data_IF_121874470087
#
_entry.id   IF_121874470087
#
_cell.length_a   1.000
_cell.length_b   1.000
_cell.length_c   1.000
_cell.angle_alpha   90.00
_cell.angle_beta   90.00
_cell.angle_gamma   90.00
#
_symmetry.space_group_name_H-M   'P 1'
#
loop_
_entity.id
_entity.type
_entity.pdbx_description
1 polymer ?
#
# COMPACT_ATOMS: atom_id res chain seq x y z
N UNK A 1 -11.58 -12.38 30.77
CA UNK A 1 -11.35 -11.07 31.98
C UNK A 1 -12.90 -11.49 32.75
N UNK A 2 -12.76 -11.33 33.74
CA UNK A 2 -13.76 -11.00 35.03
C UNK A 2 -14.58 -9.69 34.37
N UNK A 3 -16.13 -10.19 34.75
CA UNK A 3 -17.11 -9.00 34.62
C UNK A 3 -17.96 -9.41 35.54
N UNK A 4 -18.07 -7.84 36.37
CA UNK A 4 -19.03 -7.66 37.22
C UNK A 4 -20.69 -7.96 36.61
N UNK A 5 -21.80 -8.42 37.55
CA UNK A 5 -22.66 -8.89 37.29
C UNK A 5 -23.16 -9.39 36.23
N UNK A 6 -22.28 -10.18 35.60
CA UNK A 6 -22.66 -10.77 34.30
C UNK A 6 -23.74 -11.67 33.80
N UNK A 7 -24.33 -12.54 35.33
CA UNK A 7 -24.99 -13.40 34.97
C UNK A 7 -26.62 -13.08 35.79
N UNK A 8 -26.39 -12.04 36.80
CA UNK A 8 -27.17 -11.35 37.62
C UNK A 8 -27.14 -10.40 38.99
N UNK A 9 -27.42 -8.94 39.11
CA UNK A 9 -26.80 -8.52 39.82
C UNK A 9 -26.16 -9.12 41.35
N UNK A 10 -25.27 -8.60 41.75
CA UNK A 10 -24.02 -9.71 42.68
C UNK A 10 -23.33 -10.88 42.21
N UNK A 11 -23.72 -10.71 40.76
CA UNK A 11 -22.96 -12.26 40.20
C UNK A 11 -21.94 -11.75 39.22
N UNK A 12 -21.11 -11.90 39.49
CA UNK A 12 -19.93 -12.10 38.50
C UNK A 12 -19.51 -13.51 38.21
N UNK A 13 -18.50 -13.20 36.83
CA UNK A 13 -18.16 -13.98 36.47
C UNK A 13 -16.58 -14.23 36.96
N UNK A 14 -16.54 -15.19 37.51
CA UNK A 14 -15.79 -15.74 38.73
C UNK A 14 -14.46 -16.32 37.40
N UNK A 15 -14.46 -17.03 36.38
CA UNK A 15 -13.72 -17.95 35.36
C UNK A 15 -14.44 -18.02 34.33
N UNK A 16 -13.69 -18.79 33.34
CA UNK A 16 -13.71 -19.11 32.16
C UNK A 16 -12.76 -20.79 31.27
N UNK A 17 -13.42 -21.18 31.37
CA UNK A 17 -13.39 -22.57 30.36
C UNK A 17 -12.72 -22.14 29.25
N UNK A 18 -11.28 -22.84 29.31
CA UNK A 18 -10.69 -23.28 27.85
C UNK A 18 -10.75 -24.72 27.39
N UNK A 19 -11.37 -24.63 26.32
CA UNK A 19 -11.33 -26.09 25.42
C UNK A 19 -10.60 -26.11 24.80
N UNK A 20 -9.09 -26.81 25.30
CA UNK A 20 -8.27 -27.26 24.17
C UNK A 20 -8.18 -28.41 23.08
N UNK A 21 -8.97 -28.40 22.11
CA UNK A 21 -8.63 -29.31 21.34
C UNK A 21 -7.70 -29.66 20.65
N UNK A 22 -6.56 -28.76 20.17
CA UNK A 22 -5.34 -29.16 19.51
C UNK A 22 -4.40 -29.22 20.47
N UNK A 23 -4.47 -29.33 21.30
CA UNK A 23 -2.86 -29.24 22.39
C UNK A 23 -2.31 -28.38 22.28
N UNK A 24 -2.76 -26.90 22.38
CA UNK A 24 -2.21 -26.25 22.60
C UNK A 24 -1.07 -26.24 23.73
N UNK A 25 -2.16 -26.08 24.95
CA UNK A 25 -1.41 -26.32 26.20
C UNK A 25 -0.20 -27.04 26.27
N UNK A 26 -0.31 -28.19 26.06
CA UNK A 26 0.73 -29.27 25.77
C UNK A 26 2.23 -29.04 24.40
N UNK A 27 1.69 -28.14 23.52
CA UNK A 27 2.62 -27.35 21.93
C UNK A 27 3.18 -26.51 22.62
N UNK A 28 2.65 -25.44 23.52
CA UNK A 28 3.36 -24.41 24.14
C UNK A 28 4.32 -24.86 26.04
N UNK A 29 3.72 -26.08 26.53
CA UNK A 29 4.67 -26.61 27.15
C UNK A 29 6.27 -27.09 27.09
N UNK A 30 6.40 -27.36 25.81
CA UNK A 30 7.43 -27.82 25.43
C UNK A 30 8.79 -27.05 25.68
N UNK A 31 9.75 -27.49 25.59
CA UNK A 31 10.86 -26.65 25.10
C UNK A 31 11.16 -26.58 23.52
N UNK A 32 10.47 -25.63 22.89
CA UNK A 32 10.60 -25.27 21.47
C UNK A 32 11.86 -24.41 21.14
N UNK A 33 12.73 -24.36 20.61
CA UNK A 33 13.89 -23.39 20.30
C UNK A 33 13.04 -22.22 19.05
N UNK A 34 13.26 -21.18 20.30
CA UNK A 34 12.06 -19.86 19.36
C UNK A 34 12.62 -19.82 18.00
N UNK A 35 11.61 -20.07 17.31
CA UNK A 35 11.44 -19.64 15.57
C UNK A 35 11.40 -18.20 15.78
N UNK A 36 12.48 -17.51 15.06
CA UNK A 36 12.18 -15.92 14.62
C UNK A 36 10.85 -15.30 14.54
N UNK A 37 10.29 -16.26 13.63
CA UNK A 37 8.99 -16.08 13.17
C UNK A 37 9.20 -15.22 11.69
N UNK A 38 8.49 -15.27 10.48
CA UNK A 38 8.71 -14.39 9.80
C UNK A 38 8.15 -12.61 10.19
N UNK A 39 9.15 -11.79 10.72
CA UNK A 39 8.49 -10.72 10.79
C UNK A 39 8.20 -9.93 9.36
N UNK A 40 7.36 -9.78 9.04
CA UNK A 40 6.78 -8.96 7.92
C UNK A 40 7.47 -7.48 8.36
N UNK A 41 7.31 -6.54 7.18
CA UNK A 41 8.49 -5.39 7.08
C UNK A 41 7.37 -4.40 8.09
N UNK A 42 8.38 -3.54 8.96
CA UNK A 42 7.67 -2.93 10.04
C UNK A 42 6.44 -1.57 9.44
N UNK A 43 5.75 -1.20 10.27
CA UNK A 43 4.97 -0.13 9.57
C UNK A 43 5.74 0.85 9.36
N UNK A 44 6.58 1.29 9.58
CA UNK A 44 7.68 2.29 9.14
C UNK A 44 8.39 1.96 7.82
N UNK A 45 8.66 0.75 7.90
CA UNK A 45 9.47 -0.19 6.54
C UNK A 45 8.43 0.11 5.14
N UNK A 46 6.90 -0.10 5.24
CA UNK A 46 5.86 -0.22 4.28
C UNK A 46 5.62 1.55 3.87
N UNK A 47 5.60 2.36 5.06
CA UNK A 47 5.41 3.46 4.85
C UNK A 47 6.27 4.00 4.15
N UNK A 48 7.29 4.12 4.45
CA UNK A 48 9.11 4.68 3.88
C UNK A 48 8.99 4.49 2.56
N UNK A 49 8.05 2.86 1.54
CA UNK A 49 8.64 2.08 0.80
C UNK A 49 7.61 3.03 0.08
N UNK A 50 5.99 3.47 0.08
CA UNK A 50 5.12 3.64 -0.25
C UNK A 50 5.00 5.05 -0.31
N UNK A 51 5.99 6.02 -0.16
CA UNK A 51 6.57 7.32 0.19
C UNK A 51 7.00 7.55 -1.02
N UNK A 52 8.09 6.80 -0.99
CA UNK A 52 9.34 6.58 -2.17
C UNK A 52 8.54 6.11 -3.89
N UNK A 53 8.17 4.68 -3.61
CA UNK A 53 6.68 4.91 -5.01
C UNK A 53 6.73 5.75 -5.33
N UNK A 54 5.18 6.35 -4.67
CA UNK A 54 4.73 7.99 -4.70
C UNK A 54 5.42 8.97 -5.44
N UNK A 55 6.91 9.31 -4.95
CA UNK A 55 7.85 10.37 -5.36
C UNK A 55 8.48 10.01 -7.09
N UNK A 56 8.76 8.68 -6.87
CA UNK A 56 8.99 8.26 -8.17
C UNK A 56 8.16 8.18 -9.44
N UNK A 57 6.96 8.03 -9.23
CA UNK A 57 5.88 8.11 -10.10
C UNK A 57 5.48 9.95 -10.64
N UNK A 58 5.28 10.44 -9.58
CA UNK A 58 5.06 11.87 -9.53
C UNK A 58 6.18 12.21 -10.54
N UNK A 59 7.46 12.23 -10.05
CA UNK A 59 8.69 12.51 -11.24
C UNK A 59 8.57 11.94 -12.22
N UNK A 60 8.00 11.07 -12.86
CA UNK A 60 8.10 10.32 -14.24
C UNK A 60 6.36 11.44 -14.83
N UNK A 61 5.46 11.15 -14.00
CA UNK A 61 4.54 12.45 -14.94
C UNK A 61 4.70 13.46 -15.32
N UNK A 62 6.06 14.21 -14.46
CA UNK A 62 6.75 15.43 -14.38
C UNK A 62 7.60 15.57 -15.99
N UNK A 63 8.29 14.65 -15.60
CA UNK A 63 9.07 14.69 -17.16
C UNK A 63 8.69 14.26 -18.13
N UNK A 64 7.29 13.31 -17.99
CA UNK A 64 6.28 13.05 -19.50
C UNK A 64 5.77 14.62 -19.46
N UNK A 65 5.12 15.18 -18.95
CA UNK A 65 4.40 16.33 -19.14
C UNK A 65 5.52 17.58 -19.60
N UNK A 66 6.66 17.73 -19.19
CA UNK A 66 7.41 18.54 -19.43
C UNK A 66 7.96 18.00 -21.23
N UNK A 67 8.41 16.54 -21.48
CA UNK A 67 8.41 15.92 -22.74
C UNK A 67 7.49 16.34 -23.84
N UNK A 68 6.07 16.25 -22.99
CA UNK A 68 4.81 16.99 -24.25
C UNK A 68 4.96 18.28 -24.67
N UNK A 69 5.09 18.92 -23.84
CA UNK A 69 4.99 20.45 -24.05
C UNK A 69 6.15 21.01 -24.76
N UNK A 70 7.56 20.25 -24.40
CA UNK A 70 8.34 20.39 -25.44
C UNK A 70 8.19 19.69 -26.73
N UNK A 71 7.16 19.27 -27.17
CA UNK A 71 7.24 18.52 -28.44
C UNK A 71 5.98 19.52 -29.00
N UNK A 72 4.53 20.08 -28.21
CA UNK A 72 3.64 20.88 -29.02
C UNK A 72 4.55 22.61 -29.35
N UNK A 73 5.82 22.92 -28.46
CA UNK A 73 6.60 23.95 -28.75
C UNK A 73 7.12 23.73 -29.52
N UNK A 74 7.50 22.88 -30.47
CA UNK A 74 8.64 22.21 -31.74
C UNK A 74 7.44 22.05 -32.70
N UNK A 75 6.17 21.88 -32.68
CA UNK A 75 4.99 21.40 -33.77
C UNK A 75 5.46 22.96 -34.58
N UNK A 76 5.55 22.46 -35.82
CA UNK A 76 5.71 23.83 -37.13
C UNK A 76 4.23 24.28 -37.36
N UNK A 77 4.37 25.84 -36.88
CA UNK A 77 3.43 26.57 -37.40
C UNK A 77 2.35 26.31 -38.16
N UNK A 78 2.70 26.00 -39.34
CA UNK A 78 1.97 25.18 -40.29
C UNK A 78 0.98 23.83 -40.16
N UNK A 79 -0.18 24.09 -40.44
CA UNK A 79 -0.77 23.06 -40.89
C UNK A 79 -0.84 22.61 -42.35
N UNK A 80 -1.42 21.69 -42.92
CA UNK A 80 -0.75 20.80 -43.79
C UNK A 80 -1.95 22.11 -45.19
N UNK A 81 -1.14 22.17 -45.98
CA UNK A 81 -1.76 23.47 -46.94
C UNK A 81 -3.53 22.44 -47.40
N UNK A 82 -4.23 23.88 -47.30
CA UNK A 82 -5.67 23.33 -47.47
C UNK A 82 -5.85 23.40 -48.94
N UNK A 83 -4.63 23.74 -50.25
CA UNK A 83 -4.89 23.57 -51.43
C UNK A 83 -3.50 23.61 -51.83
N UNK A 84 -3.32 22.76 -53.14
CA UNK A 84 -1.94 22.53 -54.03
C UNK A 84 -1.54 23.63 -54.66
N UNK A 85 -2.37 25.01 -54.45
CA UNK A 85 -2.02 26.17 -54.97
C UNK A 85 -0.88 27.00 -54.47
N UNK A 86 -0.40 26.82 -53.06
CA UNK A 86 0.40 27.66 -52.22
C UNK A 86 1.88 26.81 -52.49
N UNK A 87 2.07 26.28 -52.88
CA UNK A 87 3.28 25.35 -53.42
C UNK A 87 4.05 26.39 -54.51
N UNK A 88 3.68 26.90 -54.74
CA UNK A 88 4.41 27.64 -55.94
C UNK A 88 4.72 28.98 -55.72
N UNK A 89 4.91 29.55 -54.46
CA UNK A 89 5.60 30.80 -54.36
C UNK A 89 6.67 30.59 -53.51
N UNK A 90 7.99 29.99 -53.78
CA UNK A 90 9.13 30.66 -53.36
C UNK A 90 10.04 30.96 -54.76
#
# INVERSE_FOLDING_TARGET
RLCPDLFEPGKDKKFFYVFDYCQNLEYFSQNIPATEGALGASLGKRLFNARLELIGELDKALAESHRAAAREQRAPPHGPPDSADEVRVQ
#
